data_IF_467285515966
#
_entry.id   IF_467285515966
#
_cell.length_a   1.000
_cell.length_b   1.000
_cell.length_c   1.000
_cell.angle_alpha   90.00
_cell.angle_beta   90.00
_cell.angle_gamma   90.00
#
_symmetry.space_group_name_H-M   'P 1'
#
loop_
_entity.id
_entity.type
_entity.pdbx_description
1 polymer ?
#
# COMPACT_ATOMS: atom_id res chain seq x y z
N UNK A 1 -28.23 5.69 0.55
CA UNK A 1 -27.38 5.73 1.69
C UNK A 1 -26.22 5.59 1.46
N UNK A 2 -25.48 6.06 1.28
CA UNK A 2 -23.76 6.28 0.98
C UNK A 2 -23.45 5.64 2.45
N UNK A 3 -23.30 4.73 3.13
CA UNK A 3 -21.82 3.78 3.47
C UNK A 3 -20.78 3.48 2.87
N UNK A 4 -19.96 4.87 2.36
CA UNK A 4 -18.87 4.54 1.94
C UNK A 4 -17.66 5.22 2.72
N UNK A 5 -16.80 4.23 2.89
CA UNK A 5 -15.38 4.72 2.70
C UNK A 5 -14.54 5.87 3.50
N UNK A 6 -15.39 5.53 5.35
CA UNK A 6 -14.39 5.89 6.19
C UNK A 6 -14.08 4.80 6.90
N UNK A 7 -12.77 5.11 7.46
CA UNK A 7 -12.11 3.44 8.13
C UNK A 7 -13.28 3.04 9.39
N UNK A 8 -13.89 3.95 10.01
CA UNK A 8 -14.87 3.09 11.06
C UNK A 8 -16.05 2.85 10.11
N UNK A 9 -16.64 2.94 9.07
CA UNK A 9 -17.90 2.40 8.57
C UNK A 9 -17.36 2.01 7.12
N UNK A 10 -16.19 1.51 6.55
CA UNK A 10 -16.00 1.45 4.86
C UNK A 10 -16.64 0.13 4.47
N UNK A 11 -16.84 0.09 3.13
CA UNK A 11 -17.35 -0.90 2.48
C UNK A 11 -16.47 -2.20 2.68
N UNK A 12 -15.19 -1.93 2.44
CA UNK A 12 -14.29 -2.27 2.29
C UNK A 12 -13.63 -3.31 3.96
N UNK A 13 -13.79 -2.23 4.88
CA UNK A 13 -13.62 -2.79 6.36
C UNK A 13 -15.29 -3.81 6.71
N UNK A 14 -15.81 -3.59 6.55
CA UNK A 14 -17.21 -4.68 6.40
C UNK A 14 -16.87 -5.44 6.00
N UNK A 15 -16.65 -5.65 4.72
CA UNK A 15 -15.77 -7.07 3.70
C UNK A 15 -15.40 -7.83 4.63
N UNK A 16 -14.04 -7.26 4.95
CA UNK A 16 -12.90 -7.86 5.65
C UNK A 16 -13.54 -8.58 7.00
N UNK A 17 -14.89 -7.96 7.91
CA UNK A 17 -15.02 -8.23 8.98
C UNK A 17 -15.83 -9.30 8.70
N UNK A 18 -16.90 -9.39 7.55
CA UNK A 18 -17.61 -10.25 7.74
C UNK A 18 -16.78 -11.69 7.14
N UNK A 19 -15.96 -11.56 6.22
CA UNK A 19 -15.26 -12.84 5.74
C UNK A 19 -13.93 -13.20 6.61
N UNK A 20 -13.65 -12.41 7.88
CA UNK A 20 -12.61 -12.58 8.61
C UNK A 20 -11.45 -12.16 8.32
N UNK A 21 -11.08 -11.35 7.25
CA UNK A 21 -9.98 -11.30 6.49
C UNK A 21 -9.14 -9.84 7.80
N UNK A 22 -7.96 -10.31 7.91
CA UNK A 22 -7.36 -9.81 8.78
C UNK A 22 -5.54 -10.38 8.26
N UNK A 23 -4.43 -9.37 9.20
CA UNK A 23 -3.08 -9.70 9.27
C UNK A 23 -2.35 -9.89 10.28
N UNK A 24 -2.66 -10.04 11.37
CA UNK A 24 -2.17 -10.19 12.84
C UNK A 24 -1.20 -10.60 12.59
N UNK A 25 -0.36 -11.90 11.45
CA UNK A 25 1.22 -11.70 11.43
C UNK A 25 2.00 -10.76 11.02
N UNK A 26 1.51 -9.44 10.25
CA UNK A 26 2.32 -8.05 9.63
C UNK A 26 2.58 -7.36 10.57
N UNK A 27 3.24 -6.42 10.79
CA UNK A 27 3.42 -5.12 11.37
C UNK A 27 2.39 -4.24 10.75
N UNK A 28 0.94 -3.28 11.57
CA UNK A 28 0.61 -2.23 10.82
C UNK A 28 1.24 -0.80 11.16
N UNK A 29 1.55 -0.29 10.40
CA UNK A 29 1.30 1.09 10.96
C UNK A 29 1.34 1.72 11.76
N UNK A 30 0.18 1.38 12.73
CA UNK A 30 -0.35 2.02 13.81
C UNK A 30 0.89 1.47 14.83
N UNK A 31 1.14 0.03 14.82
CA UNK A 31 2.68 -0.45 15.87
C UNK A 31 3.57 0.22 15.12
N UNK A 32 4.15 0.67 14.13
CA UNK A 32 5.36 1.06 14.03
C UNK A 32 5.30 2.48 14.24
N UNK A 33 3.96 3.19 14.11
CA UNK A 33 3.97 4.72 14.82
C UNK A 33 4.07 4.43 16.63
N UNK A 34 3.49 3.39 17.09
CA UNK A 34 3.42 3.50 18.18
C UNK A 34 4.95 3.13 18.82
N UNK A 35 5.96 2.21 18.11
CA UNK A 35 7.58 2.29 18.40
C UNK A 35 8.45 3.13 17.91
N UNK A 36 7.86 4.17 17.24
CA UNK A 36 8.47 5.29 16.44
C UNK A 36 9.73 4.70 15.11
N UNK A 37 10.17 5.88 15.02
CA UNK A 37 11.38 5.62 14.21
C UNK A 37 12.40 3.98 14.28
N UNK A 38 13.18 3.38 13.18
CA UNK A 38 14.23 2.97 13.18
C UNK A 38 13.73 1.26 13.03
N UNK A 39 12.22 1.25 13.09
CA UNK A 39 11.78 -0.52 13.47
C UNK A 39 11.29 -0.45 11.90
N UNK A 40 10.71 0.52 11.18
CA UNK A 40 9.96 0.01 9.29
C UNK A 40 10.64 1.13 9.00
N UNK A 41 11.24 1.36 7.75
CA UNK A 41 11.69 2.67 7.03
C UNK A 41 10.53 2.59 5.60
N UNK A 42 9.69 1.69 4.98
CA UNK A 42 8.81 1.55 4.08
C UNK A 42 7.07 1.26 4.66
N UNK A 43 6.76 2.31 4.43
CA UNK A 43 5.14 1.89 4.39
C UNK A 43 4.30 1.09 3.01
N UNK A 44 4.24 -0.10 2.94
CA UNK A 44 3.28 -0.82 2.31
C UNK A 44 1.89 -0.41 2.38
N UNK A 45 1.26 0.33 0.93
CA UNK A 45 0.24 0.67 1.26
C UNK A 45 -0.69 0.29 -0.12
N UNK A 46 -1.45 -0.80 -0.31
CA UNK A 46 -1.80 -1.63 -1.38
C UNK A 46 -3.11 -1.40 -1.88
N UNK A 47 -3.61 -0.33 -0.70
CA UNK A 47 -4.71 0.30 -1.67
C UNK A 47 -6.23 -0.71 -0.73
N UNK A 48 -7.35 -0.14 -0.17
CA UNK A 48 -8.36 -0.60 0.04
C UNK A 48 -9.21 -2.07 -0.38
N UNK A 49 -8.91 -2.31 -1.54
CA UNK A 49 -9.61 -3.21 -2.77
C UNK A 49 -8.59 -4.18 -2.46
N UNK A 50 -6.95 -3.76 -2.53
CA UNK A 50 -6.26 -5.20 -2.53
C UNK A 50 -6.44 -6.06 -1.27
N UNK A 51 -6.19 -5.32 0.26
CA UNK A 51 -6.25 -5.88 1.24
C UNK A 51 -7.81 -6.67 1.45
N UNK A 52 -8.65 -6.18 0.98
CA UNK A 52 -9.89 -6.71 0.84
C UNK A 52 -10.49 -7.77 0.29
N UNK A 53 -9.78 -8.14 -1.27
CA UNK A 53 -10.47 -8.67 -2.33
C UNK A 53 -9.69 -9.61 -2.71
N UNK A 54 -8.24 -9.55 -2.27
CA UNK A 54 -6.83 -9.98 -2.64
C UNK A 54 -5.93 -10.36 -1.59
N UNK A 55 -6.46 -10.48 -0.45
CA UNK A 55 -5.62 -11.26 0.69
C UNK A 55 -4.73 -11.75 0.55
N UNK A 56 -4.79 -12.97 0.01
CA UNK A 56 -2.80 -13.87 -0.18
C UNK A 56 -2.09 -12.94 -1.36
N UNK A 57 -2.48 -12.26 -2.30
CA UNK A 57 -1.65 -11.48 -3.10
C UNK A 57 -1.31 -10.34 -2.23
N UNK A 58 -1.62 -9.93 -0.95
CA UNK A 58 -1.31 -8.99 -0.28
C UNK A 58 0.01 -9.09 0.46
N UNK A 59 -0.53 -10.88 1.62
CA UNK A 59 0.65 -11.58 2.14
C UNK A 59 1.82 -11.99 1.02
N UNK A 60 1.54 -11.81 -0.06
CA UNK A 60 2.80 -12.62 -1.36
C UNK A 60 3.38 -11.43 -1.14
N UNK A 61 3.26 -10.48 -1.68
CA UNK A 61 4.08 -8.88 -1.59
C UNK A 61 4.47 -9.47 -0.49
N UNK A 62 3.61 -8.69 0.65
CA UNK A 62 4.99 -8.38 1.72
C UNK A 62 6.09 -9.54 2.34
N UNK A 63 5.53 -10.76 2.05
CA UNK A 63 6.66 -12.06 2.11
C UNK A 63 7.73 -11.79 1.06
N UNK A 64 7.67 -10.79 -0.33
CA UNK A 64 8.67 -10.79 -0.95
C UNK A 64 9.18 -9.70 -0.50
N UNK A 65 8.78 -8.42 0.18
CA UNK A 65 9.21 -7.43 0.28
C UNK A 65 9.91 -7.75 1.37
N UNK A 66 9.57 -8.07 2.13
CA UNK A 66 10.76 -9.02 3.79
C UNK A 66 12.12 -10.14 3.12
N UNK A 67 11.87 -10.68 1.97
CA UNK A 67 12.62 -11.49 1.09
C UNK A 67 14.03 -10.26 0.14
N UNK A 68 13.52 -9.69 -0.11
CA UNK A 68 14.17 -8.33 -0.25
C UNK A 68 14.68 -7.41 0.50
N UNK A 69 14.83 -7.73 1.93
CA UNK A 69 15.63 -6.90 2.92
C UNK A 69 14.75 -5.59 2.97
N UNK A 70 13.61 -5.19 2.81
CA UNK A 70 13.13 -4.10 2.95
C UNK A 70 12.08 -4.09 4.47
N UNK A 71 12.36 -2.92 5.27
CA UNK A 71 11.85 -3.39 6.49
C UNK A 71 10.72 -2.53 6.26
N UNK A 72 9.18 -2.97 7.09
CA UNK A 72 8.15 -2.23 6.30
C UNK A 72 6.90 -2.59 7.11
N UNK A 73 5.87 -2.16 7.17
CA UNK A 73 4.82 -1.98 7.67
C UNK A 73 3.53 -1.76 6.69
N UNK A 74 2.35 -2.60 6.96
CA UNK A 74 1.03 -2.75 5.89
C UNK A 74 0.29 -1.65 7.34
N UNK A 75 -0.46 -0.84 6.00
CA UNK A 75 -1.77 -0.19 6.12
C UNK A 75 -2.73 -0.70 5.44
N UNK A 76 -4.01 -0.58 6.12
CA UNK A 76 -5.30 -1.01 5.36
C UNK A 76 -6.44 -0.13 5.50
N UNK A 77 -5.94 1.17 5.55
CA UNK A 77 -6.66 1.78 5.50
C UNK A 77 -6.63 2.41 4.21
N UNK A 78 -7.75 3.87 3.59
CA UNK A 78 -8.19 3.90 2.52
C UNK A 78 -7.07 5.02 2.73
N UNK A 79 -7.08 5.97 1.41
CA UNK A 79 -6.21 7.11 1.01
C UNK A 79 -7.41 8.25 1.05
N UNK A 80 -8.67 8.07 0.95
CA UNK A 80 -9.41 8.88 1.37
C UNK A 80 -10.26 9.46 -0.53
N UNK A 81 -9.57 9.02 -1.34
CA UNK A 81 -10.09 9.25 -2.30
C UNK A 81 -11.76 9.45 -3.03
N UNK A 82 -12.11 8.42 -2.58
CA UNK A 82 -13.57 7.91 -2.83
C UNK A 82 -14.83 8.74 -1.79
N UNK A 83 -13.61 9.59 -0.46
CA UNK A 83 -14.37 10.26 0.41
C UNK A 83 -14.82 11.71 -0.50
N UNK A 84 -13.54 11.99 -0.71
CA UNK A 84 -13.46 13.23 -1.75
C UNK A 84 -13.74 13.35 -2.97
N UNK A 85 -14.20 12.35 -3.85
CA UNK A 85 -15.26 11.71 -4.47
C UNK A 85 -16.40 11.86 -4.28
N UNK A 86 -16.95 11.50 -3.10
CA UNK A 86 -18.65 11.52 -2.37
C UNK A 86 -18.80 13.40 -1.81
N UNK A 87 -17.71 13.83 -1.91
CA UNK A 87 -18.59 15.16 -1.41
C UNK A 87 -18.03 14.89 0.38
N UNK A 88 -17.00 14.30 0.61
CA UNK A 88 -17.08 14.51 2.33
C UNK A 88 -15.57 14.61 2.87
N UNK A 89 -15.55 15.74 2.27
CA UNK A 89 -14.07 16.29 2.21
C UNK A 89 -13.48 16.17 4.25
N UNK A 90 -14.25 17.27 4.96
CA UNK A 90 -13.82 16.68 6.30
C UNK A 90 -13.30 15.27 6.84
N UNK A 91 -13.97 14.57 6.50
CA UNK A 91 -13.84 12.96 6.80
C UNK A 91 -12.78 12.59 6.16
N UNK A 92 -12.21 12.66 4.81
CA UNK A 92 -10.85 12.77 4.12
C UNK A 92 -10.13 13.11 4.67
N UNK A 93 -10.35 14.84 4.83
CA UNK A 93 -9.51 15.34 5.47
C UNK A 93 -8.55 15.00 6.89
N UNK A 94 -9.62 14.46 7.87
CA UNK A 94 -9.45 14.04 8.72
C UNK A 94 -8.18 12.34 8.81
N UNK A 95 -9.27 11.35 7.89
CA UNK A 95 -8.76 10.29 7.89
C UNK A 95 -7.17 10.44 7.03
N UNK A 96 -6.98 11.23 6.25
CA UNK A 96 -5.74 11.77 5.59
C UNK A 96 -4.86 12.18 6.55
N UNK A 97 -4.82 12.68 7.37
CA UNK A 97 -4.25 13.88 8.64
C UNK A 97 -3.52 12.19 9.51
N UNK A 98 -4.80 11.14 9.99
CA UNK A 98 -4.12 10.60 11.02
C UNK A 98 -3.07 9.66 10.18
N UNK A 99 -3.34 9.11 8.43
CA UNK A 99 -2.28 8.42 7.60
C UNK A 99 -0.72 9.29 8.26
N UNK A 100 -0.84 10.55 7.42
CA UNK A 100 0.24 11.44 7.74
C UNK A 100 0.95 11.60 9.11
N UNK A 101 0.27 11.60 9.96
CA UNK A 101 0.89 11.53 11.67
C UNK A 101 1.16 10.15 11.91
N UNK A 102 0.58 8.98 11.72
CA UNK A 102 1.21 7.56 11.93
C UNK A 102 2.21 7.72 10.69
N UNK A 103 2.53 7.73 9.60
CA UNK A 103 3.98 8.04 8.65
C UNK A 103 4.94 8.58 9.36
N UNK A 104 4.75 9.68 9.79
CA UNK A 104 5.94 10.77 10.14
C UNK A 104 6.50 10.27 11.54
N UNK A 105 5.03 9.92 12.28
CA UNK A 105 5.51 8.95 14.16
C UNK A 105 6.41 7.93 13.67
N UNK A 106 6.07 6.99 12.42
CA UNK A 106 7.05 5.59 12.21
C UNK A 106 8.16 6.17 11.82
N UNK A 107 8.48 7.35 11.36
CA UNK A 107 10.08 7.18 10.50
C UNK A 107 9.77 6.95 8.94
N UNK A 108 8.59 6.74 9.02
CA UNK A 108 8.38 6.30 7.30
C UNK A 108 9.74 7.12 6.25
N UNK A 109 9.89 6.73 5.02
CA UNK A 109 10.99 7.54 4.60
C UNK A 109 10.19 7.43 2.89
N UNK A 110 9.71 5.95 2.97
CA UNK A 110 8.65 5.54 1.83
C UNK A 110 7.83 5.09 1.74
N UNK A 111 6.98 4.92 0.82
CA UNK A 111 5.31 4.54 0.49
C UNK A 111 5.59 3.74 -0.27
N UNK A 112 5.26 2.66 -0.91
CA UNK A 112 5.05 1.50 -1.86
C UNK A 112 3.48 1.57 -2.24
N UNK A 113 3.38 1.68 -3.32
CA UNK A 113 1.66 1.99 -3.67
C UNK A 113 1.13 0.54 -4.77
N UNK A 114 0.45 0.08 -4.93
CA UNK A 114 -0.15 -0.88 -5.32
C UNK A 114 -1.32 -0.24 -6.45
N UNK A 115 -2.14 0.57 -5.90
CA UNK A 115 -3.50 1.24 -6.36
C UNK A 115 -2.56 2.74 -6.98
N UNK A 116 -2.82 2.79 -8.19
CA UNK A 116 -2.35 4.27 -8.95
C UNK A 116 -2.83 5.41 -7.78
N UNK A 117 -4.10 5.70 -8.21
CA UNK A 117 -5.36 6.58 -7.45
C UNK A 117 -4.40 6.83 -6.14
N UNK A 118 -4.32 5.72 -4.95
CA UNK A 118 -3.80 5.99 -3.56
C UNK A 118 -2.34 6.49 -3.84
N UNK A 119 -1.65 6.07 -5.07
CA UNK A 119 -0.19 6.60 -5.38
C UNK A 119 0.14 8.10 -5.30
N UNK A 120 -1.02 8.59 -6.82
CA UNK A 120 -1.37 10.23 -6.79
C UNK A 120 -1.55 11.06 -5.61
N UNK A 121 -2.51 10.47 -4.65
CA UNK A 121 -3.02 11.27 -3.37
C UNK A 121 -1.72 11.52 -2.14
N UNK A 122 -1.21 10.05 -2.21
CA UNK A 122 0.37 10.40 -1.37
C UNK A 122 1.29 11.48 -2.06
N UNK A 123 1.00 11.27 -3.31
CA UNK A 123 2.47 12.61 -3.89
C UNK A 123 1.38 13.82 -3.80
N UNK A 124 0.54 13.78 -4.06
CA UNK A 124 -0.17 15.29 -3.40
C UNK A 124 0.10 15.97 -2.16
N UNK A 125 -0.16 14.68 -1.14
CA UNK A 125 -0.37 15.09 0.01
C UNK A 125 1.21 15.09 0.94
N UNK A 126 2.05 14.15 0.50
CA UNK A 126 3.64 14.43 1.10
C UNK A 126 4.75 14.09 -0.07
N UNK A 127 4.77 14.35 -1.22
CA UNK A 127 5.92 13.55 -1.74
C UNK A 127 7.06 14.29 -1.96
N UNK A 128 6.49 15.45 -1.31
CA UNK A 128 8.05 16.74 -0.58
C UNK A 128 9.11 15.82 0.43
N UNK A 129 8.11 15.06 1.27
CA UNK A 129 8.51 14.17 2.69
C UNK A 129 9.22 12.54 2.57
N UNK A 130 8.36 12.43 1.34
CA UNK A 130 8.58 10.56 1.28
C UNK A 130 8.56 10.35 -0.12
N UNK A 131 9.36 8.92 -0.51
CA UNK A 131 9.34 8.81 -1.55
C UNK A 131 8.41 7.49 -2.44
N UNK A 132 7.46 7.85 -2.90
CA UNK A 132 6.43 7.58 -3.51
C UNK A 132 6.70 6.46 -4.41
N UNK A 133 6.83 5.35 -4.22
CA UNK A 133 6.94 4.25 -5.23
C UNK A 133 6.09 3.15 -5.54
N UNK A 134 5.56 3.16 -6.62
CA UNK A 134 5.10 2.28 -7.23
C UNK A 134 5.05 0.72 -6.79
N UNK A 135 4.64 0.30 -6.62
CA UNK A 135 5.16 -1.60 -6.75
C UNK A 135 6.01 -2.04 -7.57
N UNK A 136 5.28 -2.01 -8.96
CA UNK A 136 5.80 -2.63 -10.57
C UNK A 136 6.91 -2.06 -10.81
N UNK A 137 7.45 -0.54 -10.33
CA UNK A 137 8.68 -0.10 -10.15
C UNK A 137 9.42 -0.73 -9.31
N UNK A 138 9.35 -0.50 -7.93
CA UNK A 138 9.96 -1.59 -6.72
C UNK A 138 10.56 -2.80 -6.74
N UNK A 139 9.55 -3.72 -7.68
CA UNK A 139 9.78 -4.94 -8.57
C UNK A 139 10.92 -5.02 -9.48
N UNK A 140 10.85 -3.87 -10.47
CA UNK A 140 11.69 -3.81 -11.07
C UNK A 140 13.16 -3.43 -10.77
N UNK A 141 13.19 -2.62 -10.23
CA UNK A 141 14.54 -2.13 -9.68
C UNK A 141 15.30 -2.90 -9.15
N UNK A 142 14.42 -3.92 -8.27
CA UNK A 142 14.94 -5.19 -7.35
C UNK A 142 15.09 -5.80 -8.21
N UNK A 143 14.68 -6.61 -8.92
CA UNK A 143 14.60 -7.64 -9.99
C UNK A 143 15.94 -7.54 -11.17
N UNK A 144 16.00 -6.12 -11.43
CA UNK A 144 17.58 -5.53 -11.71
C UNK A 144 19.10 -5.63 -11.44
N UNK A 145 18.68 -5.23 -9.98
CA UNK A 145 19.40 -5.29 -8.99
C UNK A 145 20.11 -6.63 -9.18
N UNK A 146 19.13 -7.61 -9.01
CA UNK A 146 19.32 -8.79 -8.50
C UNK A 146 20.36 -9.73 -9.83
N UNK A 147 19.53 -9.42 -10.43
CA UNK A 147 20.53 -9.94 -12.57
C UNK A 147 21.81 -9.20 -12.08
N UNK A 148 22.04 -8.15 -12.51
CA UNK A 148 23.18 -7.35 -11.60
C UNK A 148 24.23 -8.19 -10.66
N UNK A 149 23.89 -8.55 -9.87
CA UNK A 149 24.47 -9.53 -9.00
C UNK A 149 24.90 -10.90 -9.37
N UNK A 150 24.35 -11.28 -10.59
CA UNK A 150 24.39 -13.01 -10.67
C UNK A 150 23.13 -13.69 -9.41
N UNK A 151 22.27 -13.06 -9.27
CA UNK A 151 20.87 -13.78 -7.96
C UNK A 151 19.66 -14.05 -8.04
N UNK A 152 19.31 -14.90 -8.11
CA UNK A 152 17.76 -15.19 -8.37
C UNK A 152 17.37 -13.66 -8.32
N UNK A 153 16.15 -13.65 -9.53
CA UNK A 153 15.20 -12.27 -9.55
C UNK A 153 14.14 -12.29 -8.67
N UNK A 154 13.63 -13.83 -7.92
CA UNK A 154 12.54 -14.47 -7.22
C UNK A 154 11.40 -14.41 -8.18
N UNK A 155 11.56 -14.23 -9.50
CA UNK A 155 10.55 -14.40 -10.04
C UNK A 155 10.76 -15.91 -11.66
N UNK A 156 9.61 -16.60 -11.35
CA UNK A 156 9.43 -18.07 -12.40
C UNK A 156 9.41 -17.02 -13.79
N UNK A 157 9.92 -17.54 -14.62
CA UNK A 157 9.84 -17.73 -16.12
C UNK A 157 8.41 -17.77 -16.26
N UNK A 158 7.81 -16.81 -16.77
CA UNK A 158 6.15 -16.72 -17.61
C UNK A 158 6.30 -17.50 -18.73
N UNK A 159 4.67 -18.78 -18.70
CA UNK A 159 5.22 -19.27 -20.31
C UNK A 159 4.95 -18.72 -21.18
N UNK A 160 5.12 -18.78 -22.59
CA UNK A 160 4.73 -18.20 -23.62
C UNK A 160 3.40 -17.24 -23.69
N UNK A 161 2.67 -16.62 -23.83
CA UNK A 161 1.88 -15.68 -23.75
C UNK A 161 1.23 -14.82 -24.32
N UNK A 162 0.26 -14.91 -25.17
CA UNK A 162 -0.13 -13.12 -26.12
C UNK A 162 -0.92 -12.48 -24.60
N UNK A 163 -0.12 -11.55 -24.65
CA UNK A 163 -1.03 -10.15 -23.15
C UNK A 163 -1.68 -9.18 -24.28
N UNK A 164 -2.64 -8.88 -23.66
CA UNK A 164 -2.84 -7.75 -24.30
C UNK A 164 -3.00 -6.50 -22.95
N UNK A 165 -2.15 -4.98 -23.15
CA UNK A 165 -2.18 -4.37 -22.31
C UNK A 165 -3.22 -3.76 -22.20
N UNK A 166 -4.09 -2.59 -20.93
CA UNK A 166 -5.02 -1.92 -20.75
C UNK A 166 -3.96 -0.73 -20.30
N UNK A 167 -4.65 0.30 -20.69
CA UNK A 167 -3.80 1.38 -20.10
C UNK A 167 -5.09 2.05 -19.46
N UNK A 168 -5.22 2.41 -17.87
CA UNK A 168 -6.05 2.97 -17.40
C UNK A 168 -6.40 4.92 -17.59
N UNK A 169 -6.79 5.17 -17.37
CA UNK A 169 -7.11 6.21 -17.58
C UNK A 169 -6.86 7.18 -16.16
N UNK A 170 -6.18 6.59 -15.55
CA UNK A 170 -5.56 6.91 -14.62
C UNK A 170 -4.06 7.13 -14.23
N UNK A 171 -3.57 6.96 -15.28
CA UNK A 171 -2.13 7.30 -15.88
C UNK A 171 -1.28 8.72 -15.96
#
# INVERSE_FOLDING_TARGET
KLVMVDNEWNIFSAYRAVYGIGYPELASLEQAAEHGPGLVDTLFFPGCSLVSYAPELTRTVGRWLTDNGVAWALSTDCCGSPLMSAGLFDRAAALRQRILDQIRAAGIVRVVTVCPGCGEEFVELMGDEVDIVPLPELLLKKSRAAERAGRPTGFAPLPERSVTFFDSCHD
#
